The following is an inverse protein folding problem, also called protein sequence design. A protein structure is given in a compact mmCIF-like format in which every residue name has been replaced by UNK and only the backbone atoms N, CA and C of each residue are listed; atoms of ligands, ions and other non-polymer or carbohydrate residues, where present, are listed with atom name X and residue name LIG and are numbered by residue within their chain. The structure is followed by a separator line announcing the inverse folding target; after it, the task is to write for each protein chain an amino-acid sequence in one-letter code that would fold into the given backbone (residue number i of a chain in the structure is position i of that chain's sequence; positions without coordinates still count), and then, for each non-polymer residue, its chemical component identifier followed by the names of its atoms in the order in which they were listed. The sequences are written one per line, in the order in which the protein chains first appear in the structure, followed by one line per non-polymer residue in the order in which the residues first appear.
data_IF_871665697954
#
_entry.id   IF_871665697954
#
_cell.length_a   1.000
_cell.length_b   1.000
_cell.length_c   1.000
_cell.angle_alpha   90.00
_cell.angle_beta   90.00
_cell.angle_gamma   90.00
#
_symmetry.space_group_name_H-M   'P 1'
#
loop_
_entity.id
_entity.type
_entity.pdbx_description
1 polymer ?
#
# COMPACT_ATOMS: atom_id res chain seq x y z
N UNK A 1 9.92 26.72 24.77
CA UNK A 1 9.02 25.69 24.50
C UNK A 1 8.37 24.32 25.96
N UNK A 2 7.59 24.31 26.48
CA UNK A 2 7.84 24.19 27.82
C UNK A 2 7.51 22.29 27.98
N UNK A 3 8.61 21.59 28.64
CA UNK A 3 8.68 20.15 28.66
C UNK A 3 7.57 19.60 28.32
N UNK A 4 6.15 19.74 28.99
CA UNK A 4 4.95 19.27 28.99
C UNK A 4 4.36 19.77 26.98
N UNK A 5 5.13 20.40 26.40
CA UNK A 5 4.85 20.90 24.97
C UNK A 5 5.44 19.62 24.33
N UNK A 6 6.63 19.17 24.66
CA UNK A 6 7.63 18.58 23.82
C UNK A 6 6.84 17.16 23.78
N UNK A 7 6.24 16.58 25.40
CA UNK A 7 6.07 15.49 25.84
C UNK A 7 4.56 15.20 24.74
N UNK A 8 3.36 16.28 24.76
CA UNK A 8 2.05 15.98 24.37
C UNK A 8 2.69 15.99 22.75
N UNK A 9 3.48 16.93 22.06
CA UNK A 9 3.87 16.36 20.66
C UNK A 9 4.41 15.12 20.31
N UNK A 10 5.27 14.40 20.79
CA UNK A 10 6.05 13.16 20.78
C UNK A 10 5.06 12.13 20.78
N UNK A 11 3.74 12.64 22.34
CA UNK A 11 2.60 11.44 22.11
C UNK A 11 2.03 11.34 21.24
N UNK A 12 1.55 12.60 20.72
CA UNK A 12 0.96 13.12 19.62
C UNK A 12 1.42 12.22 17.97
N UNK A 13 2.55 12.28 17.93
CA UNK A 13 3.28 11.94 16.99
C UNK A 13 3.65 9.85 16.85
N UNK A 14 3.87 9.57 18.14
CA UNK A 14 3.62 8.28 18.31
C UNK A 14 1.69 7.40 17.86
N UNK A 15 1.06 8.21 18.19
CA UNK A 15 -0.26 7.99 17.41
C UNK A 15 -0.16 7.87 16.21
N UNK A 16 0.26 9.09 15.42
CA UNK A 16 -0.43 9.08 13.89
C UNK A 16 0.75 8.01 13.29
N UNK A 17 2.05 7.54 14.07
CA UNK A 17 2.86 6.31 13.14
C UNK A 17 1.64 4.83 13.70
N UNK A 18 1.74 5.14 14.64
CA UNK A 18 1.12 3.34 14.84
C UNK A 18 -0.45 3.40 14.07
N UNK A 19 -1.03 4.73 13.69
CA UNK A 19 -2.23 4.84 12.46
C UNK A 19 -1.75 4.32 11.21
N UNK A 20 -0.72 5.16 11.31
CA UNK A 20 -0.02 4.36 9.78
C UNK A 20 0.59 3.30 9.75
N UNK A 21 0.73 2.86 10.38
CA UNK A 21 1.31 1.33 10.58
C UNK A 21 0.31 0.30 10.67
N UNK A 22 -0.62 0.48 11.50
CA UNK A 22 -2.00 -0.58 11.56
C UNK A 22 -2.46 -0.20 10.04
N UNK A 23 -2.40 0.63 9.71
CA UNK A 23 -3.52 0.99 7.91
C UNK A 23 -2.61 0.11 6.80
N UNK A 24 -1.57 0.15 7.23
CA UNK A 24 -1.14 -0.63 5.86
C UNK A 24 -0.77 -2.16 6.37
N UNK A 25 -0.73 -2.26 7.42
CA UNK A 25 -0.30 -3.62 7.69
C UNK A 25 -1.94 -4.54 7.51
N UNK A 26 -3.05 -3.97 8.01
CA UNK A 26 -4.49 -4.00 7.87
C UNK A 26 -4.51 -4.56 6.20
N UNK A 27 -4.36 -3.75 5.12
CA UNK A 27 -4.43 -3.69 3.74
C UNK A 27 -3.91 -4.81 3.57
N UNK A 28 -2.22 -5.13 3.95
CA UNK A 28 -1.86 -6.44 3.03
C UNK A 28 -2.38 -7.88 4.12
N UNK A 29 -2.69 -7.45 5.27
CA UNK A 29 -3.23 -8.62 6.10
C UNK A 29 -4.33 -9.52 5.16
N UNK A 30 -5.50 -8.31 4.96
CA UNK A 30 -6.43 -8.58 4.03
C UNK A 30 -5.84 -9.30 2.80
N UNK A 31 -5.36 -8.48 2.25
CA UNK A 31 -4.27 -8.70 0.63
C UNK A 31 -3.84 -10.64 0.90
N UNK A 32 -3.24 -10.56 1.82
CA UNK A 32 -2.56 -12.34 1.84
C UNK A 32 -3.97 -13.29 2.45
N UNK A 33 -5.01 -12.89 2.50
CA UNK A 33 -5.62 -14.20 2.11
C UNK A 33 -6.75 -13.92 0.86
N UNK A 34 -7.25 -12.65 0.53
CA UNK A 34 -8.06 -12.77 -0.79
C UNK A 34 -7.02 -13.02 -1.89
N UNK A 35 -5.87 -12.66 -2.10
CA UNK A 35 -5.18 -12.88 -3.39
C UNK A 35 -4.59 -14.27 -3.41
N UNK A 36 -4.21 -14.94 -2.59
CA UNK A 36 -3.98 -16.31 -2.50
C UNK A 36 -5.30 -17.75 -2.86
N UNK A 37 -6.24 -17.00 -2.44
CA UNK A 37 -7.35 -17.54 -2.64
C UNK A 37 -8.19 -17.27 -4.21
N UNK A 38 -7.65 -16.17 -4.77
CA UNK A 38 -7.97 -15.81 -5.81
C UNK A 38 -7.30 -16.64 -7.02
N UNK A 39 -6.17 -16.82 -6.79
CA UNK A 39 -5.10 -17.70 -7.52
C UNK A 39 -5.39 -19.27 -7.35
N UNK A 40 -5.74 -19.78 -6.25
CA UNK A 40 -6.02 -20.73 -6.05
C UNK A 40 -7.41 -20.79 -7.23
N UNK A 41 -8.21 -20.19 -7.02
CA UNK A 41 -9.79 -20.24 -7.89
C UNK A 41 -9.07 -20.19 -9.33
N UNK A 42 -8.09 -19.29 -9.40
CA UNK A 42 -8.06 -19.68 -11.18
C UNK A 42 -6.60 -20.84 -11.42
N UNK A 43 -6.22 -21.22 -10.43
CA UNK A 43 -6.09 -22.66 -10.72
C UNK A 43 -7.12 -23.96 -10.97
N UNK A 44 -8.11 -24.20 -10.10
CA UNK A 44 -9.03 -24.73 -10.28
C UNK A 44 -9.50 -24.89 -11.30
N UNK A 45 -9.98 -23.96 -11.81
CA UNK A 45 -11.08 -23.37 -12.93
C UNK A 45 -9.77 -23.35 -14.21
N UNK A 46 -9.36 -22.67 -14.15
CA UNK A 46 -8.16 -22.75 -15.54
C UNK A 46 -7.69 -24.42 -15.90
N UNK A 47 -7.78 -25.59 -15.11
CA UNK A 47 -7.46 -27.00 -14.89
C UNK A 47 -8.09 -27.70 -15.35
N UNK A 48 -9.47 -27.04 -14.88
CA UNK A 48 -10.56 -28.16 -15.42
C UNK A 48 -11.38 -28.34 -16.68
N UNK A 49 -11.09 -30.17 -16.92
CA UNK A 49 -11.17 -29.88 -18.38
C UNK A 49 -12.99 -30.08 -18.80
N UNK A 50 -13.79 -30.58 -18.09
CA UNK A 50 -15.05 -30.45 -18.28
C UNK A 50 -15.59 -28.82 -18.36
N UNK A 51 -16.18 -28.48 -19.49
CA UNK A 51 -17.14 -27.48 -19.48
C UNK A 51 -19.00 -27.79 -19.76
N UNK A 52 -19.45 -27.51 -18.53
CA UNK A 52 -20.70 -27.42 -18.13
C UNK A 52 -21.54 -26.60 -18.18
N UNK A 53 -22.48 -26.34 -18.55
CA UNK A 53 -23.22 -25.24 -17.75
C UNK A 53 -23.21 -25.03 -16.13
N UNK A 54 -23.20 -26.40 -15.37
CA UNK A 54 -23.57 -26.24 -14.18
C UNK A 54 -22.35 -25.76 -13.61
N UNK A 55 -20.96 -26.28 -14.08
CA UNK A 55 -19.96 -25.32 -13.41
C UNK A 55 -19.68 -24.34 -14.49
N UNK A 56 -20.34 -23.67 -15.51
CA UNK A 56 -19.72 -22.26 -15.47
C UNK A 56 -20.92 -21.51 -14.31
N UNK A 57 -22.07 -22.29 -14.11
CA UNK A 57 -22.93 -21.08 -12.84
C UNK A 57 -22.09 -20.85 -11.61
N UNK A 58 -21.51 -22.40 -11.35
CA UNK A 58 -20.52 -22.30 -10.31
C UNK A 58 -19.28 -21.57 -10.13
N UNK A 59 -18.88 -21.21 -11.93
CA UNK A 59 -17.75 -20.35 -12.22
C UNK A 59 -18.37 -18.90 -11.73
N UNK A 60 -19.42 -18.81 -12.44
CA UNK A 60 -20.09 -17.54 -12.30
C UNK A 60 -20.18 -16.74 -11.13
N UNK A 61 -20.87 -17.71 -10.11
CA UNK A 61 -21.04 -17.17 -8.62
C UNK A 61 -19.36 -16.83 -8.00
N UNK A 62 -18.66 -17.92 -7.94
CA UNK A 62 -17.51 -17.69 -7.34
C UNK A 62 -16.58 -16.33 -7.63
N UNK A 63 -16.94 -15.69 -9.11
CA UNK A 63 -16.03 -15.13 -10.07
C UNK A 63 -16.53 -13.65 -9.46
N UNK A 64 -18.08 -13.61 -9.03
CA UNK A 64 -18.46 -12.57 -9.24
C UNK A 64 -18.16 -12.32 -7.32
N UNK A 65 -18.24 -13.28 -6.67
CA UNK A 65 -17.61 -13.34 -5.05
C UNK A 65 -16.49 -12.78 -5.09
N UNK A 66 -15.67 -13.28 -5.97
CA UNK A 66 -13.92 -12.62 -6.16
C UNK A 66 -14.18 -11.14 -6.38
N UNK A 67 -14.39 -11.01 -7.07
CA UNK A 67 -14.50 -9.66 -8.05
C UNK A 67 -14.58 -8.93 -6.79
N UNK A 68 -16.40 -9.23 -6.22
CA UNK A 68 -16.62 -8.36 -4.82
C UNK A 68 -15.50 -8.39 -3.93
N UNK A 69 -14.96 -9.66 -3.19
CA UNK A 69 -14.55 -9.28 -2.41
C UNK A 69 -13.12 -7.96 -2.88
N UNK A 70 -12.26 -8.53 -4.11
CA UNK A 70 -11.19 -7.41 -4.59
C UNK A 70 -11.83 -6.39 -4.65
N UNK A 71 -12.92 -6.10 -4.96
CA UNK A 71 -13.20 -4.20 -4.95
C UNK A 71 -13.40 -3.55 -3.39
N UNK A 72 -14.08 -4.67 -3.16
CA UNK A 72 -14.05 -4.07 -1.42
C UNK A 72 -12.44 -3.82 -0.62
N UNK A 73 -11.70 -4.65 -0.74
CA UNK A 73 -10.30 -4.33 -0.59
C UNK A 73 -10.22 -3.77 -1.15
N UNK A 74 -10.06 -3.10 -1.92
CA UNK A 74 -9.39 -2.32 -2.83
C UNK A 74 -10.18 -0.61 -2.45
N UNK A 75 -11.32 -0.56 -2.68
CA UNK A 75 -11.84 0.60 -1.47
C UNK A 75 -11.35 0.63 -0.09
N UNK A 76 -11.13 -0.01 0.36
CA UNK A 76 -10.97 -0.16 1.70
C UNK A 76 -9.28 0.39 1.43
N UNK A 77 -8.29 -0.20 1.07
CA UNK A 77 -7.18 0.58 0.89
C UNK A 77 -7.42 1.63 0.52
N UNK A 78 -7.79 2.08 -0.38
CA UNK A 78 -7.85 3.64 -0.95
C UNK A 78 -8.44 4.48 -0.05
N UNK A 79 -9.40 4.30 0.88
CA UNK A 79 -10.17 5.07 2.16
C UNK A 79 -8.62 5.35 2.79
N UNK A 80 -8.16 4.42 3.49
CA UNK A 80 -7.02 4.09 4.81
C UNK A 80 -5.94 5.03 4.01
N UNK A 81 -5.95 4.77 2.46
CA UNK A 81 -4.65 5.51 2.33
C UNK A 81 -4.81 7.42 2.59
N UNK A 82 -5.84 7.78 2.32
CA UNK A 82 -6.73 8.91 2.61
C UNK A 82 -6.14 9.73 4.29
N UNK A 83 -6.77 8.75 5.45
CA UNK A 83 -6.27 8.73 6.43
C UNK A 83 -4.61 8.95 6.96
N UNK A 84 -4.00 7.76 5.86
CA UNK A 84 -2.56 8.10 6.13
C UNK A 84 -1.91 9.19 6.09
N UNK A 85 -2.27 9.91 4.87
CA UNK A 85 -1.84 10.88 4.14
C UNK A 85 -1.83 12.21 5.56
N UNK A 86 -3.03 12.39 5.87
CA UNK A 86 -3.09 13.06 7.21
C UNK A 86 -2.45 13.05 8.35
N UNK A 87 -2.63 11.71 8.68
CA UNK A 87 -1.55 11.50 9.68
C UNK A 87 0.05 11.66 9.42
N UNK A 88 0.40 11.15 8.03
CA UNK A 88 1.92 11.58 7.66
C UNK A 88 2.11 13.64 7.57
N UNK A 89 1.05 14.02 7.49
CA UNK A 89 1.15 15.39 6.99
C UNK A 89 1.37 16.38 8.95
N UNK A 90 0.65 15.56 9.54
CA UNK A 90 0.65 15.87 10.80
C UNK A 90 1.76 15.41 11.82
N UNK A 91 2.72 14.12 11.15
CA UNK A 91 3.84 13.91 11.56
C UNK A 91 4.60 14.97 11.18
N UNK A 92 4.59 15.77 10.36
CA UNK A 92 6.04 16.51 9.61
C UNK A 92 5.02 17.57 10.31
N UNK A 93 3.96 17.97 10.54
CA UNK A 93 3.81 19.44 11.16
C UNK A 93 4.84 19.24 12.77
N UNK A 94 4.97 18.19 13.42
CA UNK A 94 5.11 17.90 14.85
C UNK A 94 6.85 18.03 14.34
N UNK A 95 7.08 17.27 13.76
CA UNK A 95 8.57 17.34 13.41
C UNK A 95 9.03 18.75 13.31
N UNK A 96 8.86 19.07 12.36
CA UNK A 96 8.77 20.68 12.28
C UNK A 96 8.91 21.86 13.58
N UNK A 97 8.08 21.50 14.05
CA UNK A 97 7.59 22.32 15.82
C UNK A 97 8.86 21.59 17.00
N UNK A 98 9.40 20.55 16.97
CA UNK A 98 10.30 19.49 17.71
C UNK A 98 11.67 20.19 16.85
N UNK A 99 11.46 20.74 15.88
CA UNK A 99 13.04 20.34 15.26
C UNK A 99 14.03 19.31 15.10
N UNK A 100 12.97 18.01 14.13
CA UNK A 100 13.27 16.68 14.36
C UNK A 100 12.84 16.80 13.07
N UNK A 101 13.78 15.64 11.85
CA UNK A 101 14.16 15.92 11.05
C UNK A 101 13.47 14.59 9.97
N UNK A 102 12.63 13.30 11.12
CA UNK A 102 12.73 12.30 10.60
C UNK A 102 11.74 12.07 8.75
N UNK A 103 10.78 12.71 8.42
CA UNK A 103 10.36 12.37 7.56
C UNK A 103 11.36 12.99 6.12
N UNK A 104 12.00 14.00 6.63
CA UNK A 104 13.01 14.98 5.73
C UNK A 104 13.48 13.88 4.91
N UNK A 105 13.97 12.65 5.91
CA UNK A 105 15.09 11.79 5.25
C UNK A 105 14.65 10.88 4.44
N UNK A 106 13.07 10.38 5.13
CA UNK A 106 12.12 9.06 4.50
C UNK A 106 12.21 9.97 3.08
N UNK A 107 11.91 11.15 3.20
CA UNK A 107 11.41 11.86 1.59
C UNK A 107 12.74 11.81 0.76
N UNK A 108 13.76 12.07 1.09
CA UNK A 108 15.27 12.14 0.77
C UNK A 108 15.20 10.92 0.12
N UNK A 109 15.12 9.71 0.75
CA UNK A 109 15.70 8.78 0.21
C UNK A 109 14.85 8.06 -1.01
N UNK A 110 13.56 8.30 -0.68
CA UNK A 110 12.63 8.37 -2.16
C UNK A 110 12.69 9.00 -3.52
N UNK A 111 13.23 10.04 -3.70
CA UNK A 111 13.96 10.83 -4.53
C UNK A 111 14.84 10.05 -5.86
N UNK A 112 14.89 10.10 -6.83
CA UNK A 112 15.85 9.96 -7.80
C UNK A 112 16.85 9.97 -7.74
N UNK A 113 18.26 9.33 -7.80
CA UNK A 113 19.65 9.78 -7.71
C UNK A 113 20.20 11.12 -8.41
N UNK A 114 19.68 11.94 -9.31
CA UNK A 114 19.73 13.21 -10.16
C UNK A 114 18.79 14.27 -9.09
N UNK A 115 18.12 13.98 -8.45
CA UNK A 115 17.18 14.78 -7.72
C UNK A 115 18.06 14.81 -6.07
N UNK A 116 18.37 14.01 -5.90
CA UNK A 116 19.18 13.35 -4.88
C UNK A 116 20.39 14.70 -4.48
N UNK A 117 20.98 14.46 -6.07
CA UNK A 117 22.16 15.46 -5.60
C UNK A 117 21.92 17.08 -5.97
N UNK A 118 20.90 17.16 -5.99
CA UNK A 118 20.39 18.81 -5.87
C UNK A 118 20.27 19.11 -4.62
N UNK A 119 19.78 18.11 -3.74
CA UNK A 119 19.06 18.49 -2.83
C UNK A 119 20.41 17.88 -1.94
N UNK A 120 21.05 17.17 -1.52
CA UNK A 120 22.07 17.24 -0.80
C UNK A 120 23.24 18.24 -1.79
N UNK A 121 23.56 18.77 -2.77
CA UNK A 121 24.37 19.88 -2.16
C UNK A 121 23.81 21.17 -1.80
N UNK A 122 22.21 21.43 -1.27
CA UNK A 122 21.82 22.49 -0.46
C UNK A 122 22.10 22.42 0.84
N UNK A 123 22.51 20.79 1.27
CA UNK A 123 22.47 20.19 2.47
C UNK A 123 24.05 19.87 3.47
N UNK A 124 24.51 20.34 2.00
CA UNK A 124 26.07 20.19 2.38
C UNK A 124 26.78 20.95 3.21
N UNK A 125 25.75 22.13 3.55
CA UNK A 125 26.29 23.10 4.40
C UNK A 125 26.54 22.65 6.20
N UNK A 126 25.16 21.69 6.49
CA UNK A 126 25.36 21.09 7.54
C UNK A 126 25.62 19.46 7.96
N UNK A 127 27.12 19.53 7.30
CA UNK A 127 27.65 18.12 6.97
C UNK A 127 27.42 17.34 8.60
N UNK A 128 27.82 17.23 9.48
CA UNK A 128 27.65 16.56 10.61
C UNK A 128 26.26 15.91 10.77
N UNK A 129 24.99 16.25 10.67
CA UNK A 129 23.95 16.14 10.41
C UNK A 129 23.45 14.32 9.49
N UNK A 130 24.28 15.03 8.69
CA UNK A 130 24.25 14.15 6.98
C UNK A 130 24.84 12.76 7.61
N UNK A 131 25.87 12.52 8.30
CA UNK A 131 26.60 11.02 8.68
C UNK A 131 25.79 10.21 9.70
N UNK A 132 24.37 11.31 10.99
CA UNK A 132 23.89 10.17 11.63
C UNK A 132 22.64 10.11 11.25
N UNK A 133 22.46 9.96 9.68
CA UNK A 133 21.26 9.44 9.19
C UNK A 133 21.57 8.87 8.13
N UNK A 134 22.47 8.40 6.99
CA UNK A 134 23.21 8.09 6.25
C UNK A 134 23.24 6.25 7.18
N UNK A 135 23.27 6.19 8.35
CA UNK A 135 23.05 5.05 9.18
C UNK A 135 21.68 4.40 9.47
N UNK A 136 20.88 5.20 9.38
CA UNK A 136 19.72 5.09 9.30
C UNK A 136 18.73 4.57 8.23
N UNK A 137 19.59 4.39 6.73
CA UNK A 137 18.86 4.04 5.48
C UNK A 137 18.42 2.88 5.18
N UNK A 138 17.81 1.79 6.37
CA UNK A 138 17.12 0.56 5.73
C UNK A 138 15.78 0.69 5.92
N UNK A 139 15.24 0.97 4.97
CA UNK A 139 13.85 0.77 4.57
C UNK A 139 12.44 1.92 4.74
N UNK A 140 12.55 2.40 3.48
CA UNK A 140 10.85 2.66 2.88
C UNK A 140 10.67 3.54 1.85
N UNK A 141 9.99 2.49 0.78
CA UNK A 141 9.35 3.54 -0.20
C UNK A 141 7.81 2.91 -0.26
N UNK A 142 7.04 4.39 -0.13
CA UNK A 142 5.98 4.30 -0.10
C UNK A 142 5.34 5.48 -1.34
N UNK A 143 5.73 5.44 -2.29
CA UNK A 143 5.23 6.36 -3.42
C UNK A 143 4.42 5.70 -4.51
N UNK A 144 4.59 4.76 -4.07
CA UNK A 144 3.72 3.57 -5.19
C UNK A 144 2.24 3.07 -4.60
N UNK A 145 1.86 3.44 -3.51
CA UNK A 145 0.97 2.22 -2.67
C UNK A 145 -0.27 2.45 -3.39
N UNK A 146 -1.24 3.41 -4.03
CA UNK A 146 -2.41 3.60 -4.36
C UNK A 146 -2.60 3.27 -5.84
N UNK A 147 -0.85 3.14 -7.13
CA UNK A 147 -0.72 3.01 -7.94
C UNK A 147 -0.92 1.18 -7.65
N UNK A 148 -0.11 0.57 -7.02
CA UNK A 148 0.16 -0.30 -6.33
C UNK A 148 -1.17 -1.30 -6.39
N UNK A 149 -1.19 -1.03 -5.23
CA UNK A 149 -3.31 -1.70 -4.95
C UNK A 149 -3.95 -1.55 -6.29
N UNK A 150 -4.29 -0.75 -6.98
CA UNK A 150 -5.29 -0.62 -8.06
C UNK A 150 -4.60 -1.37 -9.33
N UNK A 151 -3.46 -1.49 -9.20
CA UNK A 151 -2.66 -2.80 -10.18
C UNK A 151 -3.11 -3.91 -10.08
N UNK A 152 -2.74 -4.31 -8.93
CA UNK A 152 -3.27 -5.83 -8.48
C UNK A 152 -4.29 -6.05 -8.40
N UNK A 153 -5.42 -5.22 -7.90
CA UNK A 153 -7.12 -4.94 -7.90
C UNK A 153 -7.34 -5.06 -9.47
N UNK A 154 -7.05 -4.46 -10.60
CA UNK A 154 -6.95 -4.67 -11.88
C UNK A 154 -7.20 -5.87 -12.39
N UNK A 155 -5.35 -6.97 -12.44
CA UNK A 155 -4.93 -7.78 -12.68
C UNK A 155 -6.14 -9.24 -12.26
N UNK A 156 -6.11 -9.33 -10.92
CA UNK A 156 -6.76 -9.97 -10.29
C UNK A 156 -8.94 -9.97 -11.44
N UNK A 157 -9.55 -8.63 -11.35
CA UNK A 157 -10.80 -8.65 -11.90
C UNK A 157 -10.33 -9.45 -13.37
N UNK A 158 -9.10 -8.59 -14.33
CA UNK A 158 -8.96 -9.07 -15.45
C UNK A 158 -9.00 -10.59 -15.33
N UNK A 159 -8.21 -11.27 -14.67
CA UNK A 159 -8.33 -12.38 -14.45
C UNK A 159 -9.69 -13.38 -14.30
N UNK A 160 -10.23 -13.03 -13.65
CA UNK A 160 -12.00 -13.83 -13.43
C UNK A 160 -12.65 -13.30 -14.53
N UNK A 161 -12.87 -11.97 -15.18
CA UNK A 161 -13.28 -11.80 -16.29
C UNK A 161 -13.19 -12.55 -17.82
N UNK A 162 -11.64 -13.08 -17.83
CA UNK A 162 -11.06 -14.03 -18.81
C UNK A 162 -11.45 -15.04 -18.44
N UNK A 163 -11.71 -15.96 -17.76
CA UNK A 163 -12.07 -17.20 -17.48
C UNK A 163 -13.50 -17.18 -17.03
N UNK A 164 -14.14 -16.02 -17.00
CA UNK A 164 -15.79 -16.36 -17.99
C UNK A 164 -15.74 -15.74 -19.13
N UNK A 165 -15.16 -15.31 -19.54
CA UNK A 165 -15.60 -15.19 -20.96
C UNK A 165 -14.59 -16.43 -22.01
N UNK A 166 -13.94 -17.39 -21.33
CA UNK A 166 -13.43 -18.68 -21.44
C UNK A 166 -14.38 -19.49 -21.43
N UNK A 167 -15.31 -19.71 -20.42
CA UNK A 167 -15.89 -20.71 -20.19
C UNK A 167 -17.42 -20.83 -20.49
N UNK A 168 -17.81 -19.43 -20.83
CA UNK A 168 -18.56 -19.08 -21.91
C UNK A 168 -18.80 -19.40 -22.98
N UNK A 169 -17.53 -19.49 -23.88
CA UNK A 169 -17.06 -19.81 -25.48
C UNK A 169 -17.22 -21.39 -25.42
N UNK A 170 -16.67 -22.39 -24.29
CA UNK A 170 -16.63 -23.75 -24.21
C UNK A 170 -17.68 -24.33 -24.03
N UNK A 171 -18.67 -23.59 -23.17
CA UNK A 171 -19.93 -24.21 -23.06
C UNK A 171 -20.84 -24.45 -23.67
N UNK A 172 -21.07 -23.09 -24.77
CA UNK A 172 -21.82 -22.75 -25.55
C UNK A 172 -21.58 -22.08 -26.96
#
# INVERSE_FOLDING_TARGET
MTDKNVDALLREYDICDRQVERADNQTWQMASVILPLSVAGFAYFGMTPNHTPELFLILLVVAIGSITLITTWWLLARSRNTYRYVALYRMREIESELGLWHYHYTYFIGKSRKEQKTFVKELKDNKQRYQALESQVNSTTHFGFRRITSLIAFMFIAGWLILLIREIILTF
#
